data_IF_274115445080
#
_entry.id   IF_274115445080
#
_cell.length_a   1.000
_cell.length_b   1.000
_cell.length_c   1.000
_cell.angle_alpha   90.00
_cell.angle_beta   90.00
_cell.angle_gamma   90.00
#
_symmetry.space_group_name_H-M   'P 1'
#
loop_
_entity.id
_entity.type
_entity.pdbx_description
1 polymer ?
#
# COMPACT_ATOMS: atom_id res chain seq x y z
N UNK A 1 20.40 -20.78 38.24
CA UNK A 1 18.90 -21.22 38.51
C UNK A 1 18.25 -21.41 39.90
N UNK A 2 17.19 -21.00 40.19
CA UNK A 2 16.68 -21.13 41.40
C UNK A 2 16.40 -22.87 41.94
N UNK A 3 16.54 -23.10 42.89
CA UNK A 3 16.09 -24.93 43.51
C UNK A 3 15.01 -24.65 43.12
N UNK A 4 13.82 -24.01 43.35
CA UNK A 4 12.52 -24.45 42.95
C UNK A 4 12.42 -24.30 41.15
N UNK A 5 13.15 -24.09 40.59
CA UNK A 5 12.71 -24.15 39.04
C UNK A 5 12.93 -25.24 38.62
N UNK A 6 14.57 -26.06 39.12
CA UNK A 6 14.58 -27.38 38.78
C UNK A 6 13.74 -28.69 39.51
N UNK A 7 13.37 -28.18 40.57
CA UNK A 7 12.14 -29.57 41.02
C UNK A 7 11.14 -28.90 40.53
N UNK A 8 10.60 -27.92 39.79
CA UNK A 8 9.53 -27.45 39.34
C UNK A 8 8.94 -28.95 38.53
N UNK A 9 7.85 -29.51 38.73
CA UNK A 9 7.26 -30.13 37.99
C UNK A 9 5.73 -29.83 36.85
N UNK A 10 5.45 -29.79 36.01
CA UNK A 10 4.38 -29.03 35.44
C UNK A 10 3.13 -30.17 35.82
N UNK A 11 2.40 -29.43 36.87
CA UNK A 11 0.87 -29.98 36.82
C UNK A 11 -0.03 -30.02 35.73
N UNK A 12 -0.43 -30.92 35.36
CA UNK A 12 -1.92 -31.18 34.48
C UNK A 12 -2.95 -30.12 35.25
N UNK A 13 -3.61 -29.62 33.91
CA UNK A 13 -4.58 -29.01 33.84
C UNK A 13 -5.86 -29.48 34.67
N UNK A 14 -6.53 -28.80 35.78
CA UNK A 14 -7.75 -28.94 36.51
C UNK A 14 -9.08 -29.70 35.92
N UNK A 15 -9.85 -30.44 35.84
CA UNK A 15 -10.98 -31.06 35.56
C UNK A 15 -11.81 -29.84 35.04
N UNK A 16 -12.00 -28.86 35.88
CA UNK A 16 -12.14 -27.65 35.79
C UNK A 16 -11.88 -26.82 34.73
N UNK A 17 -10.98 -26.48 34.59
CA UNK A 17 -10.01 -25.74 33.38
C UNK A 17 -10.11 -26.74 32.09
N UNK A 18 -10.12 -28.17 31.92
CA UNK A 18 -10.62 -29.05 31.00
C UNK A 18 -11.79 -28.40 30.35
N UNK A 19 -13.11 -28.68 31.12
CA UNK A 19 -14.11 -28.13 31.43
C UNK A 19 -14.20 -26.67 30.22
N UNK A 20 -13.50 -26.04 31.14
CA UNK A 20 -13.57 -24.13 30.31
C UNK A 20 -12.70 -24.07 29.26
N UNK A 21 -12.05 -25.09 28.98
CA UNK A 21 -11.34 -24.98 27.47
C UNK A 21 -12.22 -25.57 26.72
N UNK A 22 -13.40 -26.72 26.66
CA UNK A 22 -14.42 -26.76 25.70
C UNK A 22 -14.91 -25.83 25.87
N UNK A 23 -15.53 -25.05 26.58
CA UNK A 23 -16.93 -23.81 26.58
C UNK A 23 -15.82 -23.26 25.71
N UNK A 24 -14.54 -22.39 26.26
CA UNK A 24 -13.82 -21.51 25.01
C UNK A 24 -13.84 -22.02 23.85
N UNK A 25 -13.62 -23.01 23.14
CA UNK A 25 -13.37 -23.34 22.12
C UNK A 25 -14.69 -23.80 21.33
N UNK A 26 -15.79 -24.23 21.95
CA UNK A 26 -16.83 -24.07 21.31
C UNK A 26 -17.92 -22.59 21.30
N UNK A 27 -17.34 -21.43 22.24
CA UNK A 27 -17.71 -20.31 21.73
C UNK A 27 -17.04 -19.61 21.14
N UNK A 28 -15.79 -19.66 21.02
CA UNK A 28 -14.58 -19.39 19.64
C UNK A 28 -15.20 -19.76 18.23
N UNK A 29 -15.79 -20.82 18.40
CA UNK A 29 -16.41 -21.74 16.92
C UNK A 29 -17.55 -20.61 16.45
N UNK A 30 -18.19 -20.43 17.55
CA UNK A 30 -19.60 -19.56 16.94
C UNK A 30 -18.90 -17.87 17.01
N UNK A 31 -18.12 -17.37 17.38
CA UNK A 31 -17.71 -16.09 17.86
C UNK A 31 -16.25 -15.96 17.81
N UNK A 32 -15.65 -16.18 16.60
CA UNK A 32 -14.03 -16.13 16.44
C UNK A 32 -12.95 -14.39 16.88
N UNK A 33 -14.12 -13.64 16.45
CA UNK A 33 -13.99 -12.06 17.03
C UNK A 33 -14.25 -11.87 18.68
N UNK A 34 -14.75 -12.60 19.33
CA UNK A 34 -14.67 -12.70 20.80
C UNK A 34 -12.65 -12.54 21.04
N UNK A 35 -12.32 -11.62 21.77
CA UNK A 35 -11.31 -11.36 22.56
C UNK A 35 -11.56 -12.10 23.91
N UNK A 36 -10.72 -11.75 24.81
CA UNK A 36 -10.52 -12.47 26.19
C UNK A 36 -11.64 -12.02 27.44
N UNK A 37 -11.96 -10.58 26.63
CA UNK A 37 -12.73 -9.62 27.64
C UNK A 37 -13.86 -10.12 27.69
N UNK A 38 -14.72 -10.44 26.24
CA UNK A 38 -15.85 -10.90 25.92
C UNK A 38 -16.16 -12.86 26.19
N UNK A 39 -14.99 -13.51 26.25
CA UNK A 39 -14.79 -15.44 26.20
C UNK A 39 -15.23 -15.17 27.87
N UNK A 40 -14.32 -13.82 28.99
CA UNK A 40 -14.85 -14.24 30.00
C UNK A 40 -15.92 -13.97 30.66
N UNK A 41 -16.57 -13.04 30.31
CA UNK A 41 -18.26 -12.29 30.67
C UNK A 41 -19.32 -13.13 30.08
N UNK A 42 -19.31 -13.96 29.14
CA UNK A 42 -19.83 -14.55 28.42
C UNK A 42 -19.99 -16.22 29.21
N UNK A 43 -18.51 -16.60 29.75
CA UNK A 43 -18.58 -17.71 30.84
C UNK A 43 -18.50 -17.64 32.10
N UNK A 44 -18.83 -16.22 32.41
CA UNK A 44 -18.90 -15.64 34.09
C UNK A 44 -17.19 -16.16 34.91
N UNK A 45 -16.13 -16.20 34.39
CA UNK A 45 -14.92 -16.40 34.23
C UNK A 45 -13.87 -15.19 34.38
N UNK A 46 -12.53 -15.41 35.46
CA UNK A 46 -11.92 -14.03 35.80
C UNK A 46 -10.68 -14.27 34.44
N UNK A 47 -10.96 -12.53 33.98
CA UNK A 47 -10.56 -12.79 32.54
C UNK A 47 -9.12 -13.02 32.54
N UNK A 48 -8.20 -13.15 33.19
CA UNK A 48 -6.83 -13.66 33.50
C UNK A 48 -6.71 -15.46 33.10
N UNK A 49 -7.79 -15.74 33.61
CA UNK A 49 -8.08 -17.27 33.47
C UNK A 49 -8.36 -17.59 32.32
N UNK A 50 -9.16 -16.89 31.56
CA UNK A 50 -9.81 -16.84 30.03
C UNK A 50 -8.53 -16.48 29.54
N UNK A 51 -7.85 -15.47 29.46
CA UNK A 51 -6.04 -15.14 28.93
C UNK A 51 -5.56 -16.65 28.72
N UNK A 52 -5.31 -16.88 30.09
CA UNK A 52 -4.56 -17.84 30.39
C UNK A 52 -4.88 -19.58 29.56
N UNK A 53 -6.13 -19.79 29.54
CA UNK A 53 -6.72 -20.66 28.58
C UNK A 53 -6.73 -20.92 27.24
N UNK A 54 -7.03 -19.68 26.74
CA UNK A 54 -6.94 -19.41 25.46
C UNK A 54 -5.34 -19.31 25.08
N UNK A 55 -4.54 -18.81 25.60
CA UNK A 55 -3.08 -19.27 25.22
C UNK A 55 -2.77 -20.63 24.98
N UNK A 56 -3.08 -21.50 26.32
CA UNK A 56 -3.03 -23.03 26.09
C UNK A 56 -3.52 -23.40 25.00
N UNK A 57 -5.00 -23.74 24.37
CA UNK A 57 -5.89 -23.76 23.02
C UNK A 57 -4.98 -23.31 22.19
N UNK A 58 -4.03 -22.12 21.84
CA UNK A 58 -3.73 -21.02 20.88
C UNK A 58 -4.84 -20.35 19.81
N UNK A 59 -5.89 -20.10 20.72
CA UNK A 59 -7.05 -19.27 20.20
C UNK A 59 -6.77 -18.21 20.27
N UNK A 60 -7.08 -17.27 19.08
CA UNK A 60 -6.59 -15.93 19.92
C UNK A 60 -7.85 -14.68 18.57
N UNK A 61 -8.64 -13.61 19.22
CA UNK A 61 -9.40 -13.01 18.88
C UNK A 61 -9.07 -12.82 16.58
N UNK A 62 -10.18 -13.12 16.14
CA UNK A 62 -9.94 -12.73 14.72
C UNK A 62 -10.48 -11.33 14.61
N UNK A 63 -9.71 -10.13 14.60
CA UNK A 63 -9.84 -9.06 14.10
C UNK A 63 -8.78 -8.74 13.27
N UNK A 64 -8.69 -7.31 12.46
CA UNK A 64 -7.77 -6.57 11.63
C UNK A 64 -6.55 -6.16 12.48
N UNK A 65 -5.40 -6.93 12.85
CA UNK A 65 -4.25 -7.12 12.92
C UNK A 65 -3.57 -5.09 13.02
N UNK A 66 -3.10 -4.58 13.80
CA UNK A 66 -2.85 -3.27 13.29
C UNK A 66 -1.53 -3.20 12.72
N UNK A 67 -1.08 -2.58 11.38
CA UNK A 67 -0.27 -2.59 9.87
C UNK A 67 0.88 -3.17 10.75
N UNK A 68 1.38 -4.51 10.37
CA UNK A 68 2.91 -4.89 10.70
C UNK A 68 4.02 -4.09 9.95
N UNK A 69 3.87 -3.06 8.88
CA UNK A 69 4.78 -2.06 7.99
C UNK A 69 5.17 -1.26 8.95
N UNK A 70 5.86 -1.69 10.09
CA UNK A 70 6.96 -1.25 11.09
C UNK A 70 7.87 -0.56 9.95
N UNK A 71 8.79 0.31 9.96
CA UNK A 71 9.73 1.02 9.36
C UNK A 71 10.70 0.29 9.70
N UNK A 72 11.95 -0.49 8.91
CA UNK A 72 12.93 -0.91 9.49
C UNK A 72 13.86 -0.32 10.18
N UNK A 73 14.35 -0.04 11.10
CA UNK A 73 15.74 0.32 11.85
C UNK A 73 16.39 0.91 11.27
N UNK A 74 16.72 2.28 10.86
CA UNK A 74 17.77 2.83 10.02
C UNK A 74 17.18 3.64 8.38
N UNK A 75 15.42 3.42 8.24
CA UNK A 75 15.02 4.07 7.41
C UNK A 75 14.93 5.79 7.23
N UNK A 76 15.37 5.91 5.96
CA UNK A 76 15.21 7.37 6.15
C UNK A 76 14.82 8.25 5.32
N UNK A 77 13.16 8.97 6.68
CA UNK A 77 12.23 9.74 6.19
C UNK A 77 12.65 11.03 5.59
N UNK A 78 12.54 11.74 4.56
CA UNK A 78 12.43 12.63 3.95
C UNK A 78 11.43 13.49 4.35
N UNK A 79 11.83 15.25 4.55
CA UNK A 79 10.57 16.37 4.30
C UNK A 79 9.99 16.23 3.43
N UNK A 80 8.63 16.38 3.42
CA UNK A 80 7.58 17.16 2.05
C UNK A 80 7.86 18.31 1.37
N UNK A 81 8.52 18.12 0.24
CA UNK A 81 8.95 19.70 -0.22
C UNK A 81 7.57 20.35 -0.64
N UNK A 82 6.89 19.68 -1.13
CA UNK A 82 5.71 20.54 -2.38
C UNK A 82 4.65 21.16 -1.87
N UNK A 83 4.65 22.18 -0.12
CA UNK A 83 3.31 22.84 0.47
C UNK A 83 4.29 23.71 -0.52
N UNK A 84 3.01 24.48 -1.04
CA UNK A 84 3.00 25.72 -1.98
C UNK A 84 3.94 25.79 -3.03
N UNK A 85 4.31 24.64 -3.86
CA UNK A 85 4.83 25.00 -5.09
C UNK A 85 4.21 24.74 -6.23
N UNK A 86 4.16 25.33 -6.69
CA UNK A 86 3.45 25.73 -7.95
C UNK A 86 3.76 24.74 -9.25
N UNK A 87 3.49 23.63 -9.32
CA UNK A 87 3.82 22.89 -10.60
C UNK A 87 3.39 23.16 -11.77
N UNK A 88 4.86 23.56 -12.67
CA UNK A 88 4.70 25.03 -13.93
C UNK A 88 4.86 24.06 -15.28
N UNK A 89 5.43 22.98 -15.18
CA UNK A 89 6.18 21.92 -16.31
C UNK A 89 6.12 20.51 -16.22
N UNK A 90 6.26 19.51 -17.20
CA UNK A 90 6.54 18.29 -17.21
C UNK A 90 8.15 18.38 -16.45
N UNK A 91 8.50 17.19 -15.97
CA UNK A 91 9.25 16.66 -14.95
C UNK A 91 9.93 17.69 -13.82
N UNK A 92 9.06 18.49 -13.27
CA UNK A 92 9.05 19.04 -12.47
C UNK A 92 9.06 18.07 -10.69
N UNK A 93 7.80 17.62 -10.84
CA UNK A 93 7.30 16.35 -9.91
C UNK A 93 6.95 14.91 -10.13
N UNK A 94 7.58 14.00 -10.13
CA UNK A 94 7.43 12.90 -10.30
C UNK A 94 6.15 12.19 -9.32
N UNK A 95 5.49 11.60 -9.02
CA UNK A 95 4.85 10.41 -7.79
C UNK A 95 5.03 9.14 -8.07
N UNK A 96 4.89 8.21 -6.69
CA UNK A 96 4.94 6.77 -6.70
C UNK A 96 3.89 6.45 -6.14
N UNK A 97 3.04 6.05 -5.75
CA UNK A 97 2.51 4.94 -5.24
C UNK A 97 2.50 3.66 -5.48
N UNK A 98 1.35 2.46 -4.55
CA UNK A 98 1.23 1.33 -4.43
C UNK A 98 -0.29 1.42 -4.22
N UNK A 99 -1.07 0.20 -4.97
CA UNK A 99 -2.39 0.27 -4.89
C UNK A 99 -2.67 -1.28 -5.03
N UNK A 100 -3.04 -2.02 -3.65
CA UNK A 100 -3.98 -2.80 -4.00
C UNK A 100 -5.34 -3.45 -5.15
N UNK A 101 -5.05 -4.80 -6.00
CA UNK A 101 -5.87 -5.26 -6.55
C UNK A 101 -6.92 -6.22 -6.15
N UNK A 102 -8.11 -6.18 -5.99
CA UNK A 102 -8.70 -7.72 -5.26
C UNK A 102 -8.77 -8.56 -6.11
N UNK A 103 -8.30 -9.62 -6.00
CA UNK A 103 -8.85 -11.12 -6.73
C UNK A 103 -9.11 -11.90 -6.46
N UNK A 104 -9.64 -12.97 -6.94
CA UNK A 104 -10.94 -14.27 -6.41
C UNK A 104 -9.95 -14.44 -5.27
N UNK A 105 -8.58 -14.93 -5.46
CA UNK A 105 -7.82 -15.49 -4.32
C UNK A 105 -6.79 -14.54 -3.11
N UNK A 106 -6.93 -13.19 -3.68
CA UNK A 106 -6.11 -12.53 -2.54
C UNK A 106 -6.15 -11.02 -3.47
N UNK A 107 -5.01 -10.79 -3.43
CA UNK A 107 -4.40 -9.08 -3.94
C UNK A 107 -3.39 -9.89 -4.81
N UNK A 108 -2.83 -8.22 -5.83
CA UNK A 108 -2.23 -7.81 -6.48
C UNK A 108 -1.57 -6.89 -6.31
N UNK A 109 -0.56 -6.13 -6.24
CA UNK A 109 0.03 -4.90 -5.80
C UNK A 109 0.29 -4.46 -7.78
N UNK A 110 -0.36 -3.11 -7.32
CA UNK A 110 0.23 -2.39 -8.71
C UNK A 110 0.62 -1.03 -8.15
N UNK A 111 2.30 -0.41 -8.48
CA UNK A 111 2.59 0.44 -8.64
C UNK A 111 3.01 1.40 -9.97
N UNK A 112 2.78 2.45 -9.59
CA UNK A 112 2.94 3.51 -11.12
C UNK A 112 3.84 4.82 -10.71
N UNK A 113 4.24 5.32 -11.83
CA UNK A 113 4.89 6.62 -11.55
C UNK A 113 4.50 7.48 -12.40
N UNK A 114 3.65 8.69 -12.08
CA UNK A 114 3.24 9.59 -12.16
C UNK A 114 3.93 10.95 -12.54
N UNK A 115 3.86 11.45 -13.91
CA UNK A 115 4.29 12.79 -13.44
C UNK A 115 3.25 13.85 -13.42
N UNK A 116 3.78 15.06 -12.07
CA UNK A 116 2.41 15.99 -11.40
C UNK A 116 1.98 16.68 -12.63
N UNK A 117 2.29 17.48 -13.34
CA UNK A 117 2.19 18.58 -14.12
C UNK A 117 0.98 17.86 -15.55
N UNK A 118 1.42 16.92 -16.50
CA UNK A 118 0.57 16.25 -17.05
C UNK A 118 -0.07 15.39 -16.45
N UNK A 119 -0.22 15.04 -15.57
CA UNK A 119 -1.03 13.48 -14.88
C UNK A 119 -0.28 12.57 -15.93
N UNK A 120 0.29 12.01 -16.66
CA UNK A 120 0.92 11.19 -17.44
C UNK A 120 1.56 9.98 -16.48
N UNK A 121 1.30 9.08 -16.75
CA UNK A 121 1.95 7.58 -16.56
C UNK A 121 2.85 7.22 -17.35
N UNK A 122 4.16 7.24 -16.35
CA UNK A 122 5.26 6.86 -17.39
C UNK A 122 5.49 5.52 -16.68
N UNK A 123 5.57 5.16 -16.21
CA UNK A 123 5.65 3.33 -15.96
C UNK A 123 4.72 3.04 -14.79
N UNK A 124 4.27 1.87 -15.16
CA UNK A 124 4.24 0.88 -14.16
C UNK A 124 4.27 -0.89 -13.92
N UNK A 125 4.39 -0.88 -12.43
CA UNK A 125 4.23 -2.52 -12.83
C UNK A 125 3.27 -3.32 -11.97
N UNK A 126 3.09 -4.58 -11.84
CA UNK A 126 2.26 -5.44 -11.46
C UNK A 126 2.96 -6.62 -10.41
N UNK A 127 2.68 -6.66 -9.55
CA UNK A 127 3.32 -7.58 -8.97
C UNK A 127 2.34 -8.99 -7.83
N UNK A 128 2.89 -10.00 -7.48
CA UNK A 128 2.15 -10.50 -6.09
C UNK A 128 2.92 -10.56 -5.32
N UNK A 129 3.89 -9.87 -4.96
CA UNK A 129 4.43 -9.88 -3.45
C UNK A 129 4.65 -8.15 -3.28
N UNK A 130 4.74 -7.71 -2.24
CA UNK A 130 5.27 -6.42 -1.58
C UNK A 130 6.82 -6.20 -1.73
N UNK A 131 7.42 -6.63 -2.33
CA UNK A 131 8.87 -6.75 -2.33
C UNK A 131 9.42 -5.06 -2.75
N UNK A 132 10.34 -4.63 -2.69
CA UNK A 132 11.04 -3.58 -3.29
C UNK A 132 11.14 -3.69 -5.00
N UNK A 133 11.13 -4.85 -5.20
CA UNK A 133 11.95 -5.05 -6.34
C UNK A 133 11.01 -4.43 -7.60
N UNK A 134 10.02 -4.94 -7.69
CA UNK A 134 8.58 -4.44 -8.45
C UNK A 134 8.43 -2.58 -8.70
N UNK A 135 8.81 -2.00 -7.26
CA UNK A 135 8.87 -0.53 -7.13
C UNK A 135 10.66 0.07 -8.22
N UNK A 136 11.50 -0.85 -8.17
CA UNK A 136 12.76 -0.32 -8.64
C UNK A 136 12.47 -0.41 -10.32
N UNK A 137 11.64 -1.37 -10.53
CA UNK A 137 11.36 -1.93 -11.94
C UNK A 137 10.77 -0.25 -12.79
N UNK A 138 9.53 0.00 -11.83
CA UNK A 138 8.67 1.12 -12.01
C UNK A 138 9.91 2.86 -12.88
N UNK A 139 10.49 2.56 -11.41
CA UNK A 139 11.69 3.38 -11.21
C UNK A 139 11.90 3.57 -12.30
N UNK A 140 13.05 2.69 -12.95
CA UNK A 140 14.11 2.35 -14.10
C UNK A 140 12.75 2.73 -15.69
N UNK A 141 11.87 2.09 -15.50
CA UNK A 141 11.30 2.19 -16.78
C UNK A 141 10.91 4.03 -16.85
N UNK A 142 10.49 4.37 -15.75
CA UNK A 142 9.96 5.83 -15.50
C UNK A 142 11.27 7.17 -16.39
N UNK A 143 12.60 6.03 -15.51
CA UNK A 143 14.14 6.85 -16.66
C UNK A 143 14.06 6.77 -18.01
N UNK A 144 13.48 6.41 -18.67
CA UNK A 144 13.35 6.54 -20.13
C UNK A 144 12.92 7.48 -20.61
N UNK A 145 11.64 8.41 -19.58
CA UNK A 145 10.62 9.39 -20.57
C UNK A 145 11.45 10.39 -19.44
N UNK A 146 12.97 10.46 -18.86
CA UNK A 146 13.59 11.61 -18.37
C UNK A 146 14.07 11.53 -16.94
N UNK A 147 13.86 12.75 -16.47
CA UNK A 147 14.29 12.53 -14.65
C UNK A 147 13.55 13.89 -14.06
N UNK A 148 12.98 13.69 -12.89
CA UNK A 148 12.16 14.60 -11.83
C UNK A 148 13.13 15.57 -11.67
N UNK A 149 12.62 16.68 -11.08
CA UNK A 149 13.47 17.64 -9.85
C UNK A 149 13.03 16.69 -8.55
N UNK A 150 11.78 16.57 -8.67
CA UNK A 150 11.54 16.00 -7.02
C UNK A 150 10.62 14.83 -7.71
N UNK A 151 11.23 13.83 -6.58
CA UNK A 151 10.37 12.35 -6.48
C UNK A 151 9.42 12.52 -5.09
N UNK A 152 8.51 12.30 -5.27
CA UNK A 152 7.67 12.58 -4.12
C UNK A 152 7.01 10.72 -3.92
N UNK A 153 6.56 10.20 -2.43
CA UNK A 153 6.18 9.10 -2.63
C UNK A 153 5.60 8.81 -1.03
N UNK A 154 4.81 7.98 -0.68
CA UNK A 154 4.48 7.88 0.67
C UNK A 154 5.63 7.24 1.78
N UNK A 155 5.53 7.53 2.81
CA UNK A 155 6.74 6.90 3.74
C UNK A 155 6.78 5.47 3.60
N UNK A 156 5.98 4.45 3.01
CA UNK A 156 6.42 2.94 2.75
C UNK A 156 7.63 2.57 2.84
N UNK A 157 7.45 1.21 3.36
CA UNK A 157 8.75 0.37 3.37
C UNK A 157 9.75 0.13 1.94
N UNK A 158 8.68 0.44 1.23
CA UNK A 158 9.60 0.05 -0.71
C UNK A 158 10.44 1.35 -0.56
N UNK A 159 9.50 2.38 -0.32
CA UNK A 159 9.84 3.61 -0.68
C UNK A 159 11.22 4.25 0.21
N UNK A 160 11.41 3.69 1.45
CA UNK A 160 12.47 4.56 2.20
C UNK A 160 13.74 3.12 2.70
N UNK A 161 13.28 2.33 1.53
CA UNK A 161 14.91 1.42 1.25
C UNK A 161 16.10 1.89 0.96
N UNK A 162 16.81 1.57 1.61
CA UNK A 162 18.30 2.25 0.42
C UNK A 162 18.41 1.77 -1.09
N UNK A 163 17.62 0.57 -1.59
CA UNK A 163 17.82 0.12 -2.63
C UNK A 163 16.97 0.93 -3.58
N UNK A 164 15.53 1.41 -3.14
CA UNK A 164 14.83 2.29 -4.08
C UNK A 164 15.36 4.06 -3.66
N UNK A 165 16.29 4.11 -2.88
CA UNK A 165 16.60 5.61 -2.36
C UNK A 165 18.21 6.29 -3.39
N UNK A 166 18.86 4.49 -3.15
CA UNK A 166 20.11 4.83 -4.28
C UNK A 166 20.12 5.50 -5.50
N UNK A 167 19.02 4.88 -6.86
CA UNK A 167 19.36 5.42 -7.89
C UNK A 167 18.92 6.84 -8.08
N UNK A 168 17.93 7.55 -6.80
CA UNK A 168 17.41 9.20 -7.21
C UNK A 168 18.42 9.76 -6.33
N UNK A 169 19.05 8.97 -5.05
CA UNK A 169 20.24 9.90 -4.89
C UNK A 169 21.53 10.06 -6.18
N UNK A 170 22.06 9.13 -6.68
CA UNK A 170 22.89 8.92 -7.58
C UNK A 170 23.06 10.04 -8.83
N UNK A 171 21.52 10.14 -8.71
CA UNK A 171 20.52 11.09 -9.97
C UNK A 171 20.90 12.70 -9.80
N UNK A 172 20.38 12.74 -8.39
CA UNK A 172 20.79 14.38 -7.93
C UNK A 172 19.05 14.69 -7.51
N UNK A 173 18.30 13.54 -7.61
CA UNK A 173 16.78 13.87 -7.44
C UNK A 173 16.57 14.40 -6.16
N UNK A 174 15.56 15.29 -6.27
CA UNK A 174 15.30 15.88 -4.76
C UNK A 174 13.89 15.12 -4.01
N UNK A 175 14.31 14.22 -2.82
CA UNK A 175 13.44 12.99 -2.16
C UNK A 175 12.35 14.06 -1.11
N UNK A 176 10.76 13.53 -1.69
CA UNK A 176 9.58 14.25 -0.99
C UNK A 176 8.83 13.02 -0.60
N UNK A 177 8.76 13.25 0.95
CA UNK A 177 7.65 12.40 1.55
C UNK A 177 6.58 12.81 1.82
N UNK A 178 5.32 12.19 1.75
CA UNK A 178 4.56 12.36 2.72
C UNK A 178 4.56 12.67 4.00
N UNK A 179 3.24 13.58 4.14
CA UNK A 179 3.39 13.43 5.70
C UNK A 179 2.25 12.27 6.56
N UNK A 180 2.89 11.87 7.54
CA UNK A 180 1.67 10.85 7.92
C UNK A 180 0.69 10.98 8.50
N UNK A 181 -0.63 10.69 7.75
CA UNK A 181 -1.81 10.85 7.98
C UNK A 181 -2.54 11.94 6.74
N UNK A 182 -1.79 12.80 5.45
CA UNK A 182 -2.12 13.60 5.04
C UNK A 182 -2.40 13.36 3.89
N UNK A 183 -3.77 12.48 3.50
CA UNK A 183 -4.08 11.98 1.96
C UNK A 183 -3.80 13.07 1.07
N UNK A 184 -3.80 14.23 1.05
CA UNK A 184 -4.07 15.35 0.14
C UNK A 184 -2.34 15.52 -0.16
N UNK A 185 -1.12 14.71 0.25
CA UNK A 185 0.05 14.87 -0.51
C UNK A 185 0.45 14.69 -1.26
N UNK A 186 -0.66 13.14 -1.97
CA UNK A 186 -0.43 12.69 -2.88
C UNK A 186 -1.47 12.35 -4.00
N UNK A 187 -1.95 13.43 -3.91
CA UNK A 187 -3.60 13.35 -4.19
C UNK A 187 -3.86 12.94 -5.75
N UNK A 188 -3.27 13.44 -6.17
CA UNK A 188 -2.83 12.81 -8.22
C UNK A 188 -2.91 11.56 -8.36
N UNK A 189 -1.98 10.72 -7.49
CA UNK A 189 -1.94 9.20 -7.91
C UNK A 189 -2.85 8.27 -6.99
N UNK A 190 -3.44 9.29 -6.10
CA UNK A 190 -4.90 8.97 -5.49
C UNK A 190 -5.83 8.74 -6.59
N UNK A 191 -5.83 10.10 -7.09
CA UNK A 191 -7.07 10.17 -8.26
C UNK A 191 -6.81 8.72 -9.48
N UNK A 192 -5.95 8.62 -9.55
CA UNK A 192 -5.50 7.47 -10.86
C UNK A 192 -5.69 6.44 -10.23
N UNK A 193 -5.63 6.10 -9.28
CA UNK A 193 -6.27 4.28 -8.33
C UNK A 193 -7.84 4.66 -8.48
N UNK A 194 -8.56 5.77 -8.23
CA UNK A 194 -9.79 5.73 -8.42
C UNK A 194 -10.37 5.84 -9.57
N UNK A 195 -9.70 6.13 -10.57
CA UNK A 195 -10.13 6.00 -11.75
C UNK A 195 -9.86 4.55 -12.58
N UNK A 196 -8.59 4.14 -12.04
CA UNK A 196 -8.53 2.85 -12.65
C UNK A 196 -9.58 1.79 -11.99
N UNK A 197 -9.89 1.70 -10.50
CA UNK A 197 -10.76 0.98 -10.14
C UNK A 197 -11.89 1.01 -10.79
N UNK A 198 -13.18 2.31 -10.83
CA UNK A 198 -14.07 2.15 -11.28
C UNK A 198 -14.43 2.18 -12.59
N UNK A 199 -12.87 2.57 -13.12
CA UNK A 199 -13.05 2.43 -14.92
C UNK A 199 -12.37 1.08 -15.26
N UNK A 200 -11.69 0.42 -14.92
CA UNK A 200 -11.26 -1.00 -15.42
C UNK A 200 -11.45 -1.76 -14.29
N UNK A 201 -11.06 -2.02 -12.78
CA UNK A 201 -11.10 -3.14 -12.23
C UNK A 201 -12.63 -3.42 -11.51
N UNK A 202 -13.44 -2.58 -11.54
CA UNK A 202 -14.58 -3.32 -10.30
C UNK A 202 -15.73 -3.69 -11.44
N UNK A 203 -15.53 -3.08 -12.66
CA UNK A 203 -16.51 -3.60 -13.99
C UNK A 203 -16.11 -4.34 -14.70
N UNK A 204 -14.10 -5.36 -14.20
CA UNK A 204 -13.60 -6.36 -14.80
C UNK A 204 -14.39 -7.52 -14.16
N UNK A 205 -14.14 -8.74 -15.16
CA UNK A 205 -14.08 -10.09 -13.91
C UNK A 205 -12.71 -10.40 -14.62
N UNK A 206 -11.39 -10.20 -13.83
CA UNK A 206 -9.90 -10.63 -13.78
C UNK A 206 -9.92 -12.03 -12.95
N UNK A 207 -9.80 -13.15 -13.24
CA UNK A 207 -9.44 -14.35 -12.75
C UNK A 207 -8.17 -14.53 -12.11
N UNK A 208 -7.28 -14.15 -12.60
CA UNK A 208 -5.76 -13.96 -12.73
C UNK A 208 -4.93 -12.91 -13.34
N UNK A 209 -3.69 -12.71 -12.51
CA UNK A 209 -2.57 -11.40 -13.30
C UNK A 209 -2.23 -11.72 -14.58
N UNK A 210 -2.71 -12.81 -15.32
CA UNK A 210 -2.46 -12.96 -16.70
C UNK A 210 -3.65 -12.27 -17.64
N UNK A 211 -4.89 -12.25 -17.12
CA UNK A 211 -5.94 -11.53 -17.48
C UNK A 211 -6.07 -10.18 -17.21
N UNK A 212 -5.40 -9.72 -16.30
CA UNK A 212 -5.23 -8.38 -15.74
C UNK A 212 -4.28 -7.42 -16.32
N UNK A 213 -3.23 -8.00 -16.57
CA UNK A 213 -1.67 -7.43 -17.21
C UNK A 213 -2.05 -6.65 -18.75
N UNK A 214 -2.92 -7.59 -20.14
CA UNK A 214 -2.86 -6.83 -20.57
C UNK A 214 -4.30 -5.84 -20.71
N UNK A 215 -5.14 -5.77 -20.13
CA UNK A 215 -6.05 -5.09 -19.45
C UNK A 215 -5.99 -3.75 -19.27
N UNK A 216 -4.97 -3.74 -18.34
CA UNK A 216 -3.99 -2.55 -17.46
C UNK A 216 -3.25 -1.36 -18.76
N UNK A 217 -2.09 -2.74 -19.04
CA UNK A 217 -1.85 -2.33 -20.94
C UNK A 217 -2.85 -1.16 -21.49
N UNK A 218 -3.60 -1.61 -22.07
CA UNK A 218 -4.28 -1.25 -22.63
C UNK A 218 -5.06 0.00 -22.03
N UNK A 219 -5.31 0.07 -20.45
CA UNK A 219 -6.14 1.24 -19.87
C UNK A 219 -4.99 2.38 -19.48
N UNK A 220 -3.67 1.58 -19.28
CA UNK A 220 -2.57 2.76 -19.31
C UNK A 220 -2.64 3.29 -20.59
N UNK A 221 -2.41 3.11 -21.59
CA UNK A 221 -3.02 3.63 -23.11
C UNK A 221 -3.72 4.68 -23.40
N UNK A 222 -5.25 3.72 -23.27
CA UNK A 222 -6.29 4.85 -23.05
C UNK A 222 -6.15 6.10 -22.07
N UNK A 223 -5.68 6.00 -21.20
CA UNK A 223 -5.03 7.43 -19.82
C UNK A 223 -4.61 8.20 -20.28
N UNK A 224 -3.33 7.53 -20.77
CA UNK A 224 -2.60 8.58 -21.18
C UNK A 224 -2.65 9.18 -22.68
N UNK A 225 -3.09 8.46 -23.19
CA UNK A 225 -3.38 9.18 -25.10
C UNK A 225 -4.60 9.28 -25.50
N UNK A 226 -5.63 9.14 -24.82
CA UNK A 226 -6.92 9.07 -25.30
C UNK A 226 -8.20 9.86 -24.24
N UNK A 227 -8.06 9.91 -22.84
CA UNK A 227 -9.03 9.88 -22.28
C UNK A 227 -8.93 11.19 -21.66
N UNK A 228 -9.69 12.24 -22.04
CA UNK A 228 -9.86 13.29 -21.73
C UNK A 228 -9.79 14.32 -19.92
N UNK A 229 -9.01 14.65 -19.41
CA UNK A 229 -8.99 15.45 -18.31
C UNK A 229 -9.11 16.92 -18.20
N UNK A 230 -10.45 17.00 -17.22
CA UNK A 230 -10.92 17.99 -16.55
C UNK A 230 -9.78 18.88 -16.08
N UNK A 231 -9.52 18.71 -15.41
CA UNK A 231 -8.44 19.20 -14.91
C UNK A 231 -6.89 19.82 -15.87
N UNK A 232 -7.13 19.20 -16.98
CA UNK A 232 -5.82 19.52 -18.14
C UNK A 232 -6.76 20.97 -18.95
N UNK A 233 -7.94 21.23 -18.51
CA UNK A 233 -9.09 21.48 -19.79
C UNK A 233 -9.11 20.62 -21.19
N UNK A 234 -9.71 19.59 -20.53
CA UNK A 234 -9.90 18.08 -21.93
C UNK A 234 -8.93 17.59 -22.69
N UNK A 235 -7.90 18.04 -22.22
CA UNK A 235 -6.47 17.73 -22.76
C UNK A 235 -6.26 16.34 -22.61
N UNK A 236 -5.68 15.37 -23.05
CA UNK A 236 -4.79 14.14 -22.70
C UNK A 236 -3.43 14.35 -22.02
N UNK A 237 -3.29 13.32 -21.39
CA UNK A 237 -1.79 13.56 -20.15
C UNK A 237 -0.71 13.16 -21.27
N UNK A 238 -0.67 13.07 -22.21
CA UNK A 238 0.01 12.82 -23.59
C UNK A 238 0.06 14.38 -24.06
N UNK A 239 -0.94 14.75 -24.45
CA UNK A 239 -0.80 16.54 -25.21
C UNK A 239 0.26 17.15 -24.12
N UNK A 240 0.27 17.35 -23.28
CA UNK A 240 1.15 18.15 -21.93
C UNK A 240 1.78 17.59 -21.83
N UNK A 241 2.16 15.87 -21.91
CA UNK A 241 3.74 15.78 -21.19
C UNK A 241 4.98 15.32 -22.55
N UNK A 242 3.98 15.04 -24.12
CA UNK A 242 4.37 14.96 -24.88
C UNK A 242 4.84 16.30 -25.70
N UNK A 243 4.03 16.97 -26.07
CA UNK A 243 4.10 18.18 -26.57
C UNK A 243 4.95 19.52 -25.83
N UNK A 244 6.20 19.12 -25.65
CA UNK A 244 7.49 20.06 -25.08
C UNK A 244 7.66 21.55 -25.44
N UNK A 245 7.12 21.61 -26.91
CA UNK A 245 7.27 22.50 -28.30
C UNK A 245 6.42 22.56 -29.05
N UNK A 246 4.98 22.73 -28.51
CA UNK A 246 4.44 23.49 -29.66
C UNK A 246 3.80 24.70 -29.00
N UNK A 247 4.01 26.04 -29.28
CA UNK A 247 3.70 27.34 -28.71
C UNK A 247 1.95 27.17 -28.60
N UNK A 248 1.63 27.92 -27.67
CA UNK A 248 0.04 28.21 -27.63
C UNK A 248 -0.47 28.42 -28.94
N UNK A 249 -1.46 28.08 -30.14
CA UNK A 249 -2.21 28.99 -30.67
C UNK A 249 -3.38 29.72 -29.31
N UNK A 250 -3.32 30.79 -29.80
CA UNK A 250 -4.30 31.67 -29.22
C UNK A 250 -6.06 30.99 -30.19
N UNK A 251 -6.48 30.50 -29.03
CA UNK A 251 -8.35 31.12 -29.11
C UNK A 251 -8.41 32.02 -29.16
N UNK A 252 -8.99 32.31 -30.78
CA UNK A 252 -9.75 33.29 -31.26
C UNK A 252 -11.14 33.17 -30.90
#
# INVERSE_FOLDING_TARGET
MPRSTYYYQPQSETAENLRLMRQLDELYLKRPFFGSRKMAVELEINRKRAQRLMRILGIEAHYPKPNLSRPAPGHQIYPYLLRGVAIERANHVWSTDITYIPMRGGFLYLVAVMDWFSRYVLSWELSNTMETGFCLAALHAAFRFGQPEIWNSDQGSQFTSADFLAPLKKRGISISMDGRGRALDNVFIERLWRSLKYELIYPGDFATGQDLFPALENYFHFYNHQRPHQALGYQTPADLFLHRFTRKRPLS
#
